data_IF_436679579096
#
_entry.id   IF_436679579096
#
_cell.length_a   1.000
_cell.length_b   1.000
_cell.length_c   1.000
_cell.angle_alpha   90.00
_cell.angle_beta   90.00
_cell.angle_gamma   90.00
#
_symmetry.space_group_name_H-M   'P 1'
#
loop_
_entity.id
_entity.type
_entity.pdbx_description
1 polymer ?
#
# COMPACT_ATOMS: atom_id res chain seq x y z
N UNK A 1 0.22 -19.44 16.04
CA UNK A 1 0.40 -20.05 14.30
C UNK A 1 1.05 -19.20 13.73
N UNK A 2 2.60 -19.35 12.96
CA UNK A 2 3.25 -18.35 12.42
C UNK A 2 2.56 -18.56 10.93
N UNK A 3 2.37 -17.22 10.60
CA UNK A 3 2.28 -16.90 9.34
C UNK A 3 3.22 -15.93 8.74
N UNK A 4 4.08 -16.22 7.81
CA UNK A 4 4.97 -15.60 6.95
C UNK A 4 4.84 -15.19 5.31
N UNK A 5 4.71 -14.04 5.57
CA UNK A 5 4.90 -14.02 3.62
C UNK A 5 6.15 -13.34 3.42
N UNK A 6 6.59 -14.02 2.33
CA UNK A 6 7.70 -13.67 1.54
C UNK A 6 7.94 -13.82 0.37
N UNK A 7 9.23 -12.73 -0.12
CA UNK A 7 8.86 -13.33 -1.52
C UNK A 7 10.41 -13.61 -1.71
N UNK A 8 10.34 -14.75 -2.62
CA UNK A 8 11.53 -16.02 -2.91
C UNK A 8 12.10 -15.56 -4.22
N UNK A 9 13.37 -14.53 -4.16
CA UNK A 9 14.45 -14.97 -4.99
C UNK A 9 15.07 -15.84 -4.73
N UNK A 10 15.20 -16.90 -4.41
CA UNK A 10 16.12 -17.75 -4.61
C UNK A 10 15.19 -19.42 -4.63
N UNK A 11 16.10 -20.21 -5.05
CA UNK A 11 15.18 -21.64 -5.08
C UNK A 11 15.26 -22.22 -3.64
N UNK A 12 15.96 -21.34 -2.92
CA UNK A 12 15.70 -21.90 -1.22
C UNK A 12 15.34 -20.78 -0.68
N UNK A 13 14.56 -21.74 0.63
CA UNK A 13 14.05 -20.68 1.77
C UNK A 13 14.21 -21.60 3.10
N UNK A 14 15.12 -20.46 4.06
CA UNK A 14 15.13 -21.04 5.02
C UNK A 14 14.37 -19.85 6.29
N UNK A 15 13.87 -20.79 7.12
CA UNK A 15 12.92 -20.24 8.30
C UNK A 15 13.66 -20.55 9.48
N UNK A 16 14.08 -19.69 10.43
CA UNK A 16 14.11 -19.83 11.85
C UNK A 16 12.80 -20.09 12.54
N UNK A 17 12.57 -21.42 13.26
CA UNK A 17 11.79 -21.22 14.19
C UNK A 17 11.95 -20.82 15.50
N UNK A 18 10.93 -20.41 16.65
CA UNK A 18 10.90 -20.27 17.75
C UNK A 18 11.36 -21.07 18.49
N UNK A 19 12.07 -20.74 19.70
CA UNK A 19 12.75 -22.07 20.79
C UNK A 19 12.09 -22.78 20.96
N UNK A 20 10.36 -22.62 20.93
CA UNK A 20 9.11 -23.44 21.82
C UNK A 20 8.87 -24.07 21.00
N UNK A 21 8.92 -24.20 19.83
CA UNK A 21 8.97 -25.49 18.76
C UNK A 21 9.86 -26.23 18.66
N UNK A 22 10.64 -26.41 19.31
CA UNK A 22 12.05 -27.14 19.06
C UNK A 22 11.70 -28.41 19.42
N UNK A 23 12.21 -29.73 18.93
CA UNK A 23 11.67 -31.03 19.46
C UNK A 23 10.23 -31.14 18.86
N UNK A 24 9.35 -30.80 18.34
CA UNK A 24 7.92 -30.95 18.08
C UNK A 24 7.92 -30.89 16.77
N UNK A 25 7.34 -31.66 16.16
CA UNK A 25 6.58 -32.75 14.71
C UNK A 25 5.51 -30.93 14.22
N UNK A 26 6.27 -30.24 13.32
CA UNK A 26 5.61 -29.25 12.53
C UNK A 26 5.35 -29.13 10.81
N UNK A 27 4.09 -29.17 10.61
CA UNK A 27 3.69 -28.93 8.82
C UNK A 27 3.88 -27.34 8.34
N UNK A 28 5.04 -27.66 7.47
CA UNK A 28 4.61 -26.04 6.85
C UNK A 28 3.55 -26.29 5.40
N UNK A 29 3.52 -25.44 5.27
CA UNK A 29 2.44 -24.66 4.58
C UNK A 29 2.88 -23.84 3.32
N UNK A 30 2.85 -24.01 1.89
CA UNK A 30 3.85 -22.94 1.19
C UNK A 30 2.57 -23.17 -0.35
N UNK A 31 2.19 -21.94 -0.53
CA UNK A 31 1.49 -21.52 -1.54
C UNK A 31 1.50 -19.92 -1.66
N UNK A 32 1.46 -19.87 -3.18
CA UNK A 32 1.16 -18.61 -3.61
C UNK A 32 0.06 -18.05 -3.29
N UNK A 33 0.78 -16.67 -3.04
CA UNK A 33 -0.54 -15.77 -2.68
C UNK A 33 -1.00 -14.43 -3.67
N UNK A 34 -1.83 -14.71 -4.23
CA UNK A 34 -2.27 -13.30 -5.27
C UNK A 34 -1.68 -11.95 -4.46
N UNK A 35 -0.58 -11.24 -4.91
CA UNK A 35 -0.35 -9.98 -4.26
C UNK A 35 -1.15 -9.10 -4.47
N UNK A 36 -2.35 -9.04 -3.18
CA UNK A 36 -3.13 -8.03 -2.66
C UNK A 36 -1.88 -6.42 -3.12
N UNK A 37 -2.39 -5.99 -3.94
CA UNK A 37 -1.21 -4.41 -4.66
C UNK A 37 -0.57 -4.31 -3.00
N UNK A 38 0.43 -4.67 -3.07
CA UNK A 38 1.20 -3.21 -1.95
C UNK A 38 0.57 -2.17 -1.95
N UNK A 39 -0.44 -1.74 -1.53
CA UNK A 39 -0.85 -0.30 -0.67
C UNK A 39 0.13 -0.16 0.28
N UNK A 40 1.38 0.10 -0.03
CA UNK A 40 2.16 0.68 0.99
C UNK A 40 3.85 0.63 0.40
N UNK A 41 3.40 0.99 -0.76
CA UNK A 41 4.53 2.09 -1.26
C UNK A 41 5.00 2.88 -0.21
N UNK A 42 5.44 2.82 0.86
CA UNK A 42 6.25 3.71 1.59
C UNK A 42 6.93 5.47 0.77
N UNK A 43 6.39 4.96 -0.09
CA UNK A 43 6.51 6.59 -0.96
C UNK A 43 6.66 7.82 -0.05
N UNK A 44 7.87 8.52 -0.57
CA UNK A 44 8.27 9.42 0.24
C UNK A 44 7.43 10.42 0.12
N UNK A 45 7.05 11.68 1.01
CA UNK A 45 5.98 12.59 0.65
C UNK A 45 6.27 13.12 -0.83
N UNK A 46 7.77 13.60 -1.19
CA UNK A 46 7.47 14.30 -2.37
C UNK A 46 6.71 12.80 -3.15
N UNK A 47 6.99 12.21 -3.81
CA UNK A 47 6.96 10.60 -4.63
C UNK A 47 5.42 10.80 -4.69
N UNK A 48 4.62 10.50 -3.09
CA UNK A 48 3.36 10.94 -3.25
C UNK A 48 2.61 11.86 -3.93
N UNK A 49 2.84 13.07 -3.90
CA UNK A 49 2.55 14.45 -4.52
C UNK A 49 2.40 14.45 -5.64
N UNK A 50 4.10 13.35 -6.80
CA UNK A 50 4.34 13.31 -7.59
C UNK A 50 3.17 12.09 -8.40
N UNK A 51 2.73 11.42 -7.65
CA UNK A 51 1.99 10.15 -8.15
C UNK A 51 0.76 10.78 -8.32
N UNK A 52 0.29 11.67 -7.23
CA UNK A 52 -1.19 12.47 -7.37
C UNK A 52 -1.37 13.58 -8.34
N UNK A 53 -0.53 14.32 -9.02
CA UNK A 53 -0.30 14.68 -9.82
C UNK A 53 -0.27 14.43 -11.26
N UNK A 54 0.37 13.03 -11.21
CA UNK A 54 0.28 12.56 -12.51
C UNK A 54 -0.81 11.70 -13.03
N UNK A 55 -1.90 11.05 -12.00
CA UNK A 55 -2.88 10.45 -11.67
C UNK A 55 -3.79 11.74 -12.10
N UNK A 56 -3.14 12.99 -11.59
CA UNK A 56 -4.75 13.80 -11.50
C UNK A 56 -4.55 14.61 -12.82
N UNK A 57 -3.49 14.90 -14.03
CA UNK A 57 -2.87 15.62 -14.53
C UNK A 57 -3.96 15.35 -15.77
N UNK A 58 -4.51 14.38 -16.11
CA UNK A 58 -5.96 14.11 -17.36
C UNK A 58 -7.41 15.11 -16.64
N UNK A 59 -7.15 15.14 -15.20
CA UNK A 59 -8.88 15.48 -14.53
C UNK A 59 -8.79 17.21 -13.87
N UNK A 60 -7.38 17.72 -14.56
CA UNK A 60 -7.39 19.35 -14.67
C UNK A 60 -8.35 20.29 -14.60
N UNK A 61 -9.39 20.73 -13.80
CA UNK A 61 -10.10 21.79 -14.28
C UNK A 61 -9.31 23.14 -14.61
N UNK A 62 -9.77 24.01 -15.59
CA UNK A 62 -8.80 25.26 -15.54
C UNK A 62 -9.92 26.05 -14.36
N UNK A 63 -9.67 26.76 -13.30
CA UNK A 63 -10.08 27.64 -12.31
C UNK A 63 -9.67 28.94 -13.03
N UNK A 64 -8.85 29.30 -13.88
CA UNK A 64 -7.95 30.65 -14.01
C UNK A 64 -9.61 31.64 -14.07
N UNK A 65 -10.79 31.63 -14.37
CA UNK A 65 -12.03 32.94 -13.80
C UNK A 65 -13.14 32.26 -13.12
N UNK A 66 -12.76 31.36 -12.15
CA UNK A 66 -13.12 30.73 -10.71
C UNK A 66 -12.69 31.44 -9.71
N UNK A 67 -13.84 32.23 -9.08
CA UNK A 67 -13.17 32.93 -7.52
C UNK A 67 -14.02 32.17 -6.74
N UNK A 68 -13.22 31.71 -5.38
CA UNK A 68 -14.39 30.84 -4.53
C UNK A 68 -14.53 31.99 -3.56
N UNK A 69 -15.75 32.62 -3.47
CA UNK A 69 -16.76 32.88 -2.77
C UNK A 69 -16.57 32.17 -1.41
N UNK A 70 -16.38 32.58 -0.48
CA UNK A 70 -16.66 31.53 1.20
C UNK A 70 -17.94 32.36 1.41
N UNK A 71 -18.56 33.41 1.07
CA UNK A 71 -19.49 33.87 1.60
C UNK A 71 -21.08 33.27 0.69
N UNK A 72 -20.51 32.95 -0.04
CA UNK A 72 -21.85 32.17 -1.24
C UNK A 72 -21.86 30.89 -0.82
N UNK A 73 -21.34 30.11 -0.09
CA UNK A 73 -20.92 29.17 0.17
C UNK A 73 -22.12 28.32 1.53
N UNK A 74 -22.12 29.79 2.34
CA UNK A 74 -22.61 29.18 3.98
C UNK A 74 -24.05 29.70 3.91
N UNK A 75 -24.73 29.88 2.15
CA UNK A 75 -25.83 30.65 2.24
C UNK A 75 -26.69 29.32 2.38
N UNK A 76 -27.63 28.71 3.72
CA UNK A 76 -28.40 27.91 3.64
C UNK A 76 -29.54 28.47 4.46
N UNK A 77 -30.39 28.79 2.87
CA UNK A 77 -31.66 29.29 3.16
C UNK A 77 -32.42 27.90 3.40
#
# INVERSE_FOLDING_TARGET
>A
MLRQIVQTTDKFYTLRLPDDLVGKTVEVLAFEVDQAPVAAISLSKDERIKAIQNGMSNYRLSLKDFTFNRDEANDYE
#
